data_IF_463467442898
#
_entry.id   IF_463467442898
#
_cell.length_a   1.000
_cell.length_b   1.000
_cell.length_c   1.000
_cell.angle_alpha   90.00
_cell.angle_beta   90.00
_cell.angle_gamma   90.00
#
_symmetry.space_group_name_H-M   'P 1'
#
loop_
_entity.id
_entity.type
_entity.pdbx_description
1 polymer ?
#
# COMPACT_ATOMS: atom_id res chain seq x y z
N UNK A 1 -9.38 12.71 9.57
CA UNK A 1 -10.79 11.77 9.76
C UNK A 1 -10.85 11.06 11.41
N UNK A 2 -11.68 11.29 12.27
CA UNK A 2 -11.93 10.97 13.74
C UNK A 2 -12.41 9.64 13.69
N UNK A 3 -11.90 8.86 14.22
CA UNK A 3 -11.84 7.29 14.74
C UNK A 3 -12.51 7.11 16.26
N UNK A 4 -13.47 7.25 16.01
CA UNK A 4 -14.02 6.58 17.40
C UNK A 4 -14.80 5.22 17.53
N UNK A 5 -14.17 4.98 18.46
CA UNK A 5 -14.49 3.42 18.82
C UNK A 5 -15.31 3.02 19.87
N UNK A 6 -16.43 1.94 19.60
CA UNK A 6 -17.22 1.75 20.56
C UNK A 6 -17.44 0.16 20.18
N UNK A 7 -17.69 -0.39 21.60
CA UNK A 7 -17.66 -1.98 21.63
C UNK A 7 -19.43 -2.02 22.31
N UNK A 8 -19.88 -3.18 21.50
CA UNK A 8 -21.21 -3.86 21.82
C UNK A 8 -21.32 -5.29 22.78
N UNK A 9 -22.11 -5.61 23.35
CA UNK A 9 -22.15 -7.41 23.28
C UNK A 9 -22.97 -7.63 22.94
N UNK A 10 -23.45 -8.43 22.11
CA UNK A 10 -24.65 -8.70 21.19
C UNK A 10 -24.72 -10.24 21.36
N UNK A 11 -25.84 -11.52 20.81
CA UNK A 11 -25.99 -12.40 20.40
C UNK A 11 -25.53 -12.13 18.72
N UNK A 12 -25.41 -13.94 18.30
CA UNK A 12 -25.11 -14.16 16.47
C UNK A 12 -26.52 -13.41 16.20
N UNK A 13 -26.09 -13.10 15.30
CA UNK A 13 -27.45 -12.26 14.37
C UNK A 13 -27.37 -11.09 13.08
N UNK A 14 -28.08 -10.70 12.41
CA UNK A 14 -27.89 -9.58 11.77
C UNK A 14 -28.47 -8.27 12.34
N UNK A 15 -27.95 -6.91 12.23
CA UNK A 15 -28.13 -6.10 12.67
C UNK A 15 -27.77 -4.94 11.50
N UNK A 16 -28.90 -3.97 11.56
CA UNK A 16 -28.44 -2.87 10.90
C UNK A 16 -28.04 -1.74 11.98
N UNK A 17 -26.97 -1.21 11.61
CA UNK A 17 -25.87 -0.53 12.68
C UNK A 17 -26.40 0.86 12.07
N UNK A 18 -26.94 1.73 12.25
CA UNK A 18 -27.08 3.83 12.31
C UNK A 18 -26.44 4.66 13.28
N UNK A 19 -25.88 5.09 12.49
CA UNK A 19 -25.00 6.41 12.52
C UNK A 19 -25.56 7.55 12.51
N UNK A 20 -25.47 8.26 13.35
CA UNK A 20 -26.21 9.84 13.24
C UNK A 20 -25.27 10.78 13.88
N UNK A 21 -25.07 11.41 13.25
CA UNK A 21 -24.39 13.04 13.14
C UNK A 21 -25.25 14.52 13.12
N UNK A 22 -24.96 14.99 14.79
CA UNK A 22 -25.69 16.03 14.24
C UNK A 22 -24.85 17.31 14.49
N UNK A 23 -24.35 18.17 14.08
CA UNK A 23 -24.16 19.83 13.83
C UNK A 23 -24.73 20.18 14.88
N UNK A 24 -23.89 20.47 15.93
CA UNK A 24 -24.68 21.26 17.14
C UNK A 24 -24.68 23.17 17.57
N UNK A 25 -24.04 23.80 15.93
CA UNK A 25 -24.77 24.89 15.57
C UNK A 25 -25.85 25.03 14.96
N UNK A 26 -25.74 24.18 13.92
CA UNK A 26 -26.99 24.35 12.85
C UNK A 26 -28.26 23.31 13.29
N UNK A 27 -27.81 22.26 13.81
CA UNK A 27 -28.70 21.36 14.38
C UNK A 27 -29.61 20.51 12.89
N UNK A 28 -27.97 20.46 12.18
CA UNK A 28 -28.55 19.51 11.22
C UNK A 28 -27.81 18.13 11.34
N UNK A 29 -28.73 16.96 11.34
CA UNK A 29 -28.66 15.64 11.21
C UNK A 29 -28.42 14.89 9.86
N UNK A 30 -27.47 14.74 10.24
CA UNK A 30 -27.04 13.23 8.82
C UNK A 30 -27.02 12.03 9.29
N UNK A 31 -27.34 11.07 8.78
CA UNK A 31 -26.84 9.87 8.99
C UNK A 31 -26.91 8.38 7.95
N UNK A 32 -26.40 7.52 8.62
CA UNK A 32 -25.83 6.71 7.65
C UNK A 32 -25.95 4.81 8.12
N UNK A 33 -26.99 4.26 7.23
CA UNK A 33 -27.42 3.10 8.07
C UNK A 33 -26.23 1.92 7.38
N UNK A 34 -25.70 0.92 7.88
CA UNK A 34 -24.95 -0.46 7.95
C UNK A 34 -25.82 -1.46 8.08
N UNK A 35 -25.64 -2.29 7.40
CA UNK A 35 -26.13 -4.10 7.51
C UNK A 35 -24.75 -4.69 8.13
N UNK A 36 -25.25 -5.64 9.33
CA UNK A 36 -23.85 -6.04 9.82
C UNK A 36 -24.60 -7.56 10.34
N UNK A 37 -23.65 -8.47 9.92
CA UNK A 37 -23.83 -9.79 10.75
C UNK A 37 -22.63 -10.07 11.37
N UNK A 38 -23.06 -10.52 12.93
CA UNK A 38 -22.12 -10.99 13.91
C UNK A 38 -22.17 -12.59 13.39
N UNK A 39 -21.54 -13.47 12.93
CA UNK A 39 -21.54 -14.96 12.73
C UNK A 39 -21.34 -15.66 14.49
N UNK A 40 -22.33 -16.68 14.28
CA UNK A 40 -22.21 -17.47 15.40
C UNK A 40 -21.07 -18.77 15.38
N UNK A 41 -20.11 -18.37 16.03
CA UNK A 41 -19.07 -19.39 16.33
C UNK A 41 -18.89 -20.27 17.60
N UNK A 42 -20.32 -20.34 17.97
CA UNK A 42 -20.41 -21.55 19.24
C UNK A 42 -20.27 -22.94 18.93
N UNK A 43 -20.21 -23.24 17.55
CA UNK A 43 -19.59 -24.74 16.84
C UNK A 43 -18.14 -25.09 16.69
N UNK A 44 -17.58 -23.70 16.38
CA UNK A 44 -16.20 -23.61 16.04
C UNK A 44 -15.16 -24.25 17.38
N UNK A 45 -14.61 -25.49 17.03
CA UNK A 45 -13.70 -25.68 17.97
C UNK A 45 -12.89 -24.26 18.35
N UNK A 46 -11.74 -24.38 17.09
CA UNK A 46 -10.35 -23.55 16.86
C UNK A 46 -11.20 -22.73 15.74
N UNK A 47 -10.23 -21.48 15.60
CA UNK A 47 -10.11 -20.77 14.66
C UNK A 47 -10.30 -19.29 14.39
N UNK A 48 -10.42 -18.01 13.45
CA UNK A 48 -10.54 -16.77 13.79
C UNK A 48 -11.69 -16.30 13.64
N UNK A 49 -12.22 -15.44 14.53
CA UNK A 49 -13.23 -14.49 14.53
C UNK A 49 -12.85 -13.34 13.22
N UNK A 50 -13.56 -12.39 13.20
CA UNK A 50 -13.16 -11.42 12.20
C UNK A 50 -12.14 -10.74 11.93
N UNK A 51 -11.55 -11.00 10.85
CA UNK A 51 -10.61 -10.26 10.03
C UNK A 51 -10.53 -8.63 9.61
N UNK A 52 -9.99 -7.80 10.59
CA UNK A 52 -9.74 -6.45 10.69
C UNK A 52 -8.53 -5.94 9.52
N UNK A 53 -8.26 -4.88 8.82
CA UNK A 53 -7.29 -4.75 8.17
C UNK A 53 -6.62 -3.50 8.29
N UNK A 54 -5.68 -3.26 8.24
CA UNK A 54 -4.72 -1.92 8.68
C UNK A 54 -3.56 -2.32 8.22
N UNK A 55 -2.47 -1.42 9.61
CA UNK A 55 -1.15 -1.47 8.97
C UNK A 55 -0.39 -1.33 10.14
N UNK A 56 0.64 -2.12 10.29
CA UNK A 56 1.43 -2.43 11.44
C UNK A 56 2.52 -1.93 11.35
N UNK A 57 3.32 -0.86 12.13
CA UNK A 57 4.68 -0.38 12.29
C UNK A 57 5.69 -1.32 12.83
N UNK A 58 7.05 -1.28 12.39
CA UNK A 58 8.37 -2.34 12.74
C UNK A 58 8.18 -2.31 14.67
N UNK A 59 7.47 -1.83 15.28
CA UNK A 59 7.73 -1.96 16.94
C UNK A 59 6.20 -3.43 16.84
N UNK A 60 5.10 -3.49 16.27
CA UNK A 60 3.96 -4.19 16.94
C UNK A 60 2.88 -3.73 16.28
N UNK A 61 2.96 -2.30 16.37
CA UNK A 61 2.01 -1.44 17.08
C UNK A 61 0.87 -1.90 15.65
N UNK A 62 -0.40 -2.38 15.32
CA UNK A 62 -1.14 -2.17 14.66
C UNK A 62 -2.39 -0.91 14.39
N UNK A 63 -2.52 -0.89 14.19
CA UNK A 63 -3.16 0.63 13.36
C UNK A 63 -4.37 0.24 12.46
N UNK A 64 -5.95 0.72 12.59
CA UNK A 64 -6.71 -0.64 11.31
C UNK A 64 -7.43 0.71 10.86
N UNK A 65 -7.38 -0.20 9.39
CA UNK A 65 -7.72 0.96 8.43
C UNK A 65 -8.79 0.20 7.60
N UNK A 66 -10.66 0.81 8.63
CA UNK A 66 -11.83 0.42 8.28
C UNK A 66 -12.76 0.69 7.14
N UNK A 67 -12.03 1.63 6.52
CA UNK A 67 -12.57 1.42 5.23
C UNK A 67 -11.92 0.52 4.21
N UNK A 68 -11.08 0.03 4.16
CA UNK A 68 -10.54 -1.41 3.44
C UNK A 68 -10.11 -0.47 2.04
N UNK A 69 -9.64 0.72 2.56
CA UNK A 69 -8.84 1.08 1.38
C UNK A 69 -7.25 1.70 1.65
N UNK A 70 -6.53 1.24 0.75
CA UNK A 70 -5.55 1.38 1.49
C UNK A 70 -4.54 2.02 0.39
N UNK A 71 -3.74 2.74 0.92
CA UNK A 71 -2.46 3.68 -0.28
C UNK A 71 -1.61 3.53 -0.09
N UNK A 72 -0.69 4.59 -0.10
CA UNK A 72 1.06 4.00 -0.46
C UNK A 72 1.12 2.74 0.78
N UNK A 73 0.52 3.24 1.94
CA UNK A 73 0.43 2.23 3.28
C UNK A 73 0.50 1.37 3.48
N UNK A 74 0.17 0.37 1.67
CA UNK A 74 0.28 -0.92 1.66
C UNK A 74 1.20 -1.78 1.62
N UNK A 75 2.51 -1.29 2.03
CA UNK A 75 3.64 -1.79 2.37
C UNK A 75 4.02 -1.98 3.37
N UNK A 76 2.88 -1.57 4.72
CA UNK A 76 2.80 -1.58 5.83
C UNK A 76 1.77 -2.17 5.97
N UNK A 77 0.70 -3.11 5.33
CA UNK A 77 -0.10 -3.85 5.27
C UNK A 77 -0.37 -4.82 6.37
N UNK A 78 -1.06 -5.27 7.26
CA UNK A 78 -1.43 -5.85 8.08
C UNK A 78 -2.84 -6.30 8.56
N UNK A 79 -3.27 -7.47 8.74
CA UNK A 79 -4.45 -8.07 9.58
C UNK A 79 -4.59 -7.93 10.90
N UNK A 80 -5.68 -8.50 11.58
CA UNK A 80 -5.71 -8.33 13.49
C UNK A 80 -6.57 -9.61 12.70
N UNK A 81 -6.36 -10.18 13.77
CA UNK A 81 -7.88 -11.30 13.87
C UNK A 81 -7.80 -11.74 15.49
N UNK A 82 -8.93 -12.45 16.43
CA UNK A 82 -8.81 -12.83 17.21
C UNK A 82 -8.70 -14.58 16.74
N UNK A 83 -7.53 -15.33 17.36
CA UNK A 83 -7.49 -16.40 17.12
C UNK A 83 -8.18 -17.26 18.38
N UNK A 84 -8.86 -18.19 18.58
CA UNK A 84 -9.59 -18.69 19.76
C UNK A 84 -9.49 -19.91 19.08
N UNK A 85 -9.25 -20.83 20.41
CA UNK A 85 -9.90 -22.40 21.14
C UNK A 85 -10.55 -22.13 21.96
N UNK A 86 -11.50 -23.40 21.39
CA UNK A 86 -13.01 -23.46 22.70
C UNK A 86 -12.25 -24.87 23.32
N UNK A 87 -11.41 -25.72 22.57
CA UNK A 87 -11.19 -27.26 22.96
C UNK A 87 -10.44 -27.30 24.11
N UNK A 88 -10.93 -28.64 25.31
CA UNK A 88 -10.20 -28.28 26.61
C UNK A 88 -9.18 -28.82 26.38
N UNK A 89 -8.36 -28.49 27.69
CA UNK A 89 -6.72 -28.60 27.94
C UNK A 89 -6.10 -27.93 28.20
N UNK A 90 -4.83 -27.87 28.54
CA UNK A 90 -3.69 -26.23 29.32
C UNK A 90 -3.51 -25.44 27.91
N UNK A 91 -3.18 -24.61 28.39
CA UNK A 91 -1.76 -23.31 27.90
C UNK A 91 -0.53 -23.38 28.15
N UNK A 92 0.26 -23.20 27.56
CA UNK A 92 -0.29 -22.13 25.96
C UNK A 92 -0.10 -23.39 24.99
N UNK A 93 -1.16 -23.17 23.87
CA UNK A 93 -0.91 -23.68 22.19
C UNK A 93 -0.43 -22.90 21.56
N UNK A 94 0.53 -23.61 20.95
CA UNK A 94 0.84 -23.31 19.55
C UNK A 94 0.21 -23.84 18.24
N UNK A 95 -0.21 -22.67 17.48
CA UNK A 95 -0.47 -22.87 16.17
C UNK A 95 0.69 -21.98 14.68
N UNK A 96 0.30 -22.74 13.69
CA UNK A 96 1.04 -22.40 12.15
C UNK A 96 -0.38 -22.58 11.51
N UNK A 97 -0.21 -20.84 11.28
CA UNK A 97 -1.35 -20.98 9.97
C UNK A 97 -0.60 -20.21 9.13
N UNK A 98 -1.93 -19.95 7.59
CA UNK A 98 -1.18 -19.55 6.60
C UNK A 98 -2.43 -18.16 6.81
N UNK A 99 -1.34 -17.28 5.51
CA UNK A 99 -1.68 -16.37 4.83
C UNK A 99 -1.54 -16.18 3.60
N UNK A 100 -2.85 -15.48 3.00
CA UNK A 100 -2.76 -15.22 1.51
C UNK A 100 -3.17 -13.97 1.00
N UNK A 101 -2.78 -13.66 0.42
CA UNK A 101 -3.12 -12.19 -0.74
C UNK A 101 -3.93 -12.69 -1.99
N UNK A 102 -4.81 -12.44 -2.49
CA UNK A 102 -4.85 -13.02 -3.86
C UNK A 102 -5.69 -11.51 -4.52
N UNK A 103 -5.33 -11.21 -6.03
CA UNK A 103 -6.27 -10.57 -6.73
C UNK A 103 -7.62 -10.98 -6.88
N UNK A 104 -8.51 -9.84 -7.43
CA UNK A 104 -9.89 -9.89 -8.46
C UNK A 104 -10.29 -11.61 -9.01
N UNK A 105 -8.99 -11.79 -9.80
CA UNK A 105 -8.76 -13.15 -10.57
C UNK A 105 -8.66 -13.94 -9.84
N UNK A 106 -8.41 -13.81 -8.47
CA UNK A 106 -8.09 -15.46 -7.33
C UNK A 106 -6.89 -15.70 -7.89
N UNK A 107 -5.68 -14.82 -8.56
CA UNK A 107 -4.34 -15.55 -8.37
C UNK A 107 -3.57 -15.10 -7.19
N UNK A 108 -3.00 -15.90 -6.59
CA UNK A 108 -2.00 -16.08 -5.53
C UNK A 108 -0.71 -15.05 -5.63
N UNK A 109 -0.68 -14.07 -5.62
CA UNK A 109 0.40 -12.92 -5.64
C UNK A 109 0.97 -13.14 -4.07
N UNK A 110 1.07 -13.36 -2.95
CA UNK A 110 1.55 -13.62 -1.82
C UNK A 110 1.08 -14.79 -1.11
N UNK A 111 1.72 -15.22 -0.32
CA UNK A 111 1.54 -16.27 0.44
C UNK A 111 2.74 -16.85 1.44
N UNK A 112 2.26 -16.97 3.05
CA UNK A 112 2.85 -16.65 3.90
C UNK A 112 2.69 -17.86 5.03
N UNK A 113 3.29 -18.50 5.74
CA UNK A 113 3.15 -18.80 7.27
C UNK A 113 3.51 -18.06 7.92
N UNK A 114 2.69 -18.32 9.21
CA UNK A 114 2.81 -17.61 10.51
C UNK A 114 2.52 -18.26 11.74
N UNK A 115 3.58 -18.39 12.99
CA UNK A 115 3.56 -19.24 14.13
C UNK A 115 2.97 -18.41 14.98
N UNK A 116 2.04 -18.74 15.80
CA UNK A 116 1.76 -17.95 17.01
C UNK A 116 1.23 -18.88 18.17
N UNK A 117 1.91 -18.11 19.93
CA UNK A 117 1.44 -19.14 20.63
C UNK A 117 0.34 -18.46 21.45
N UNK A 118 -0.73 -18.96 22.02
CA UNK A 118 -1.52 -18.46 22.66
C UNK A 118 -1.33 -19.01 24.06
N UNK A 119 -1.78 -17.82 25.02
CA UNK A 119 -1.56 -18.02 26.48
C UNK A 119 -3.09 -17.99 26.87
N UNK A 120 -3.92 -17.70 26.10
CA UNK A 120 -5.34 -18.26 26.63
C UNK A 120 -6.25 -18.48 25.20
N UNK A 121 -7.67 -18.72 25.80
CA UNK A 121 -8.60 -19.20 24.72
C UNK A 121 -9.04 -18.55 24.05
N UNK A 122 -8.44 -17.67 23.40
CA UNK A 122 -8.94 -16.27 22.40
C UNK A 122 -7.78 -14.91 22.98
N UNK A 123 -7.37 -14.60 21.60
CA UNK A 123 -6.18 -13.36 21.88
C UNK A 123 -5.49 -12.99 20.73
N UNK A 124 -5.78 -11.54 20.50
CA UNK A 124 -5.59 -10.75 19.42
C UNK A 124 -4.71 -11.24 18.63
N UNK A 125 -4.56 -11.58 17.20
CA UNK A 125 -2.89 -12.03 16.58
C UNK A 125 -2.89 -10.77 15.27
N UNK A 126 -1.49 -10.10 14.96
CA UNK A 126 -1.15 -9.61 14.06
C UNK A 126 -0.73 -10.29 13.00
N UNK A 127 -1.65 -10.08 12.04
CA UNK A 127 -0.86 -11.32 10.57
C UNK A 127 0.06 -10.20 9.75
N UNK A 128 1.20 -10.46 9.51
CA UNK A 128 2.32 -9.48 8.71
C UNK A 128 2.71 -10.16 7.45
N UNK A 129 1.98 -10.17 6.09
CA UNK A 129 2.78 -10.35 4.91
C UNK A 129 3.95 -9.85 4.58
N UNK A 130 4.85 -10.59 4.30
CA UNK A 130 6.09 -10.22 3.56
C UNK A 130 6.68 -9.08 2.65
N UNK A 131 6.37 -7.94 2.64
CA UNK A 131 6.52 -7.41 1.47
C UNK A 131 5.79 -7.06 0.38
N UNK A 132 4.47 -7.14 0.76
CA UNK A 132 3.17 -7.25 -0.59
C UNK A 132 3.31 -5.94 -1.56
N UNK A 133 4.18 -6.18 -2.54
CA UNK A 133 4.72 -5.60 -4.01
C UNK A 133 2.82 -5.99 -4.71
N UNK A 134 1.73 -4.90 -4.15
CA UNK A 134 0.92 -5.06 -4.45
C UNK A 134 0.48 -3.63 -5.29
N UNK A 135 -0.17 -3.54 -6.35
CA UNK A 135 -0.56 -2.55 -7.38
C UNK A 135 -1.83 -2.19 -7.25
N UNK A 136 -2.42 -0.65 -7.60
CA UNK A 136 -3.67 -0.59 -7.56
C UNK A 136 -4.80 -2.16 -7.85
N UNK A 137 -5.64 -2.17 -7.36
CA UNK A 137 -6.65 -3.25 -7.80
C UNK A 137 -7.53 -3.28 -6.39
N UNK A 138 -8.47 -4.23 -6.29
CA UNK A 138 -9.27 -4.85 -5.31
C UNK A 138 -8.72 -6.50 -5.43
N UNK A 139 -8.45 -6.71 -3.48
CA UNK A 139 -7.61 -8.14 -3.27
C UNK A 139 -8.32 -8.56 -2.04
N UNK A 140 -8.06 -10.01 -1.91
CA UNK A 140 -8.45 -10.24 -0.60
C UNK A 140 -7.41 -10.82 0.05
N UNK A 141 -7.40 -10.03 1.02
CA UNK A 141 -6.31 -11.16 2.08
C UNK A 141 -7.04 -11.62 2.83
N UNK A 142 -6.61 -13.36 2.75
CA UNK A 142 -7.23 -14.71 3.54
C UNK A 142 -6.24 -15.14 4.88
N UNK A 143 -6.64 -15.99 5.61
CA UNK A 143 -6.35 -16.25 6.73
C UNK A 143 -6.82 -17.75 6.64
N UNK A 144 -6.15 -18.87 6.88
CA UNK A 144 -6.79 -20.15 7.11
C UNK A 144 -5.13 -21.21 8.33
N UNK A 145 -6.47 -21.61 9.14
CA UNK A 145 -5.77 -22.59 9.92
C UNK A 145 -6.75 -24.20 9.39
N UNK A 146 -5.10 -24.86 8.90
CA UNK A 146 -5.94 -26.04 8.81
C UNK A 146 -4.97 -27.33 10.35
N UNK A 147 -6.03 -27.75 10.69
CA UNK A 147 -5.91 -29.02 11.58
C UNK A 147 -6.47 -30.37 11.27
N UNK A 148 -5.37 -31.35 11.03
CA UNK A 148 -5.84 -32.58 10.10
C UNK A 148 -7.02 -32.18 9.48
N UNK A 149 -8.03 -32.44 8.78
CA UNK A 149 -8.73 -32.67 7.70
C UNK A 149 -9.27 -31.55 8.08
N UNK A 150 -9.50 -30.76 8.56
CA UNK A 150 -10.43 -29.71 9.28
C UNK A 150 -9.65 -28.19 8.82
N UNK A 151 -10.62 -27.57 8.26
CA UNK A 151 -10.01 -25.99 7.86
C UNK A 151 -10.53 -24.95 8.21
N UNK A 152 -10.25 -23.70 9.09
CA UNK A 152 -11.04 -22.93 9.25
C UNK A 152 -10.40 -21.26 8.59
N UNK A 153 -11.40 -20.52 7.69
CA UNK A 153 -10.75 -19.29 7.23
C UNK A 153 -11.56 -18.44 7.26
N UNK A 154 -10.81 -17.25 7.60
CA UNK A 154 -11.74 -15.72 7.32
C UNK A 154 -10.81 -15.22 6.32
N UNK A 155 -11.75 -14.29 5.78
CA UNK A 155 -10.50 -13.06 4.80
C UNK A 155 -11.74 -11.95 4.28
N UNK A 156 -11.18 -10.87 3.60
CA UNK A 156 -11.47 -9.62 3.75
C UNK A 156 -11.10 -9.30 2.56
N UNK A 157 -12.32 -8.27 1.91
CA UNK A 157 -11.52 -7.66 0.83
C UNK A 157 -11.44 -6.35 1.03
N UNK A 158 -10.24 -5.81 0.09
CA UNK A 158 -9.57 -4.51 0.23
C UNK A 158 -8.94 -4.21 -1.17
N UNK A 159 -9.19 -2.42 -1.34
CA UNK A 159 -9.03 -1.72 -2.33
C UNK A 159 -7.69 -1.60 -2.06
N UNK A 160 -6.57 -1.49 -2.98
CA UNK A 160 -5.37 -0.83 -3.11
C UNK A 160 -5.99 0.36 -4.00
N UNK A 161 -6.03 1.34 -3.55
CA UNK A 161 -6.38 2.86 -4.22
C UNK A 161 -4.97 3.50 -4.19
N UNK A 162 -5.08 4.69 -4.95
CA UNK A 162 -4.45 5.77 -4.89
C UNK A 162 -4.15 6.11 -3.27
N UNK A 163 -3.46 6.32 -2.88
CA UNK A 163 -3.49 6.74 -1.56
C UNK A 163 -4.98 8.31 -1.95
N UNK A 164 -5.67 8.48 -1.28
CA UNK A 164 -6.36 9.66 -1.41
C UNK A 164 -5.26 10.97 -1.24
N UNK A 165 -5.31 11.88 -0.87
CA UNK A 165 -4.26 13.01 -1.70
C UNK A 165 -3.50 12.92 0.11
N UNK A 166 -2.02 12.94 -0.34
CA UNK A 166 -1.17 12.83 1.06
C UNK A 166 -1.44 13.81 1.44
N UNK A 167 -1.71 14.14 3.19
CA UNK A 167 -1.35 14.88 3.94
C UNK A 167 0.16 15.40 4.89
N UNK A 168 0.04 15.96 5.68
CA UNK A 168 1.06 16.94 6.60
C UNK A 168 2.74 16.34 6.09
N UNK A 169 3.48 15.46 6.75
CA UNK A 169 4.52 14.79 6.17
C UNK A 169 4.63 13.90 5.31
N UNK A 170 3.64 12.99 4.66
CA UNK A 170 3.58 12.47 3.66
C UNK A 170 3.22 13.27 2.33
N UNK A 171 2.50 14.57 2.64
CA UNK A 171 2.22 15.15 1.61
C UNK A 171 3.79 15.91 1.16
N UNK A 172 4.39 16.07 2.29
CA UNK A 172 5.84 16.86 1.95
C UNK A 172 6.31 16.22 1.25
N UNK A 173 6.57 14.88 1.47
CA UNK A 173 7.55 13.66 1.46
C UNK A 173 7.28 13.37 -0.16
N UNK A 174 5.75 13.36 -0.75
CA UNK A 174 5.72 13.27 -1.89
C UNK A 174 6.08 14.14 -2.95
N UNK A 175 5.98 15.28 -2.48
CA UNK A 175 6.50 16.57 -3.20
C UNK A 175 7.99 16.46 -3.97
N UNK A 176 9.01 15.50 -3.26
CA UNK A 176 10.24 15.53 -4.04
C UNK A 176 10.00 14.82 -5.10
N UNK A 177 9.82 13.31 -5.41
CA UNK A 177 9.67 12.71 -6.37
C UNK A 177 8.33 13.31 -7.61
N UNK A 178 7.39 14.36 -6.97
CA UNK A 178 6.48 15.10 -7.58
C UNK A 178 7.58 16.06 -8.70
N UNK A 179 8.51 16.11 -7.95
CA UNK A 179 9.09 17.43 -8.60
C UNK A 179 9.96 17.09 -9.98
N UNK A 180 10.09 15.72 -10.12
CA UNK A 180 10.90 15.05 -11.80
C UNK A 180 9.72 15.37 -12.50
N UNK A 181 8.24 15.53 -12.40
CA UNK A 181 7.24 15.56 -13.38
C UNK A 181 6.19 17.21 -13.32
N UNK A 182 6.87 17.49 -12.07
CA UNK A 182 6.03 19.08 -11.78
C UNK A 182 7.08 20.16 -12.81
N UNK A 183 6.48 21.25 -13.00
CA UNK A 183 7.01 22.96 -12.96
C UNK A 183 7.35 22.89 -11.59
N UNK A 184 8.78 23.94 -11.93
CA UNK A 184 9.25 24.39 -10.36
C UNK A 184 8.44 25.51 -9.66
N UNK A 185 7.08 26.09 -10.23
CA UNK A 185 6.80 26.87 -9.57
C UNK A 185 5.63 26.09 -9.06
N UNK A 186 5.39 25.01 -9.39
CA UNK A 186 4.04 24.00 -8.89
C UNK A 186 4.10 23.02 -7.92
N UNK A 187 5.15 23.13 -7.58
CA UNK A 187 6.17 22.19 -6.51
C UNK A 187 6.17 23.47 -5.23
N UNK A 188 6.40 24.76 -5.62
CA UNK A 188 6.55 25.56 -4.18
C UNK A 188 4.88 25.89 -3.85
N UNK A 189 4.18 26.16 -4.95
CA UNK A 189 2.62 26.49 -4.75
C UNK A 189 2.11 25.29 -3.85
N UNK A 190 2.72 23.81 -4.08
CA UNK A 190 1.87 22.77 -3.24
C UNK A 190 2.28 22.87 -1.75
N UNK A 191 4.06 23.40 -1.89
CA UNK A 191 4.23 23.04 -0.37
C UNK A 191 3.79 24.05 0.08
N UNK A 192 3.76 25.45 0.09
CA UNK A 192 3.03 26.48 0.69
C UNK A 192 1.43 26.35 0.79
N UNK A 193 0.92 24.84 0.92
CA UNK A 193 -0.58 24.87 1.31
C UNK A 193 -0.54 24.42 2.58
N UNK A 194 -1.47 24.88 3.22
CA UNK A 194 -1.90 24.17 4.73
C UNK A 194 -2.25 23.04 4.69
N UNK A 195 -2.31 21.92 5.57
CA UNK A 195 -2.29 20.91 5.75
C UNK A 195 -4.39 20.71 5.44
N UNK A 196 -4.85 21.61 5.69
CA UNK A 196 -6.45 21.30 5.07
C UNK A 196 -6.74 22.16 3.55
N UNK A 197 -5.47 22.29 3.49
CA UNK A 197 -5.78 22.60 1.48
C UNK A 197 -4.95 21.49 0.73
N UNK A 198 -4.52 20.70 1.24
CA UNK A 198 -3.34 19.81 0.80
C UNK A 198 -4.01 18.96 -0.17
N UNK A 199 -5.11 18.56 0.65
CA UNK A 199 -6.33 17.03 -0.57
C UNK A 199 -6.18 17.86 -1.64
N UNK A 200 -6.99 19.29 -1.83
CA UNK A 200 -7.61 19.96 -2.90
C UNK A 200 -6.40 20.04 -3.61
N UNK A 201 -5.07 20.67 -3.58
CA UNK A 201 -4.13 21.09 -4.14
C UNK A 201 -3.29 19.98 -4.60
N UNK A 202 -3.44 18.48 -4.42
CA UNK A 202 -3.30 17.35 -4.74
C UNK A 202 -4.59 16.90 -5.95
N UNK A 203 -5.44 16.98 -6.02
CA UNK A 203 -6.26 16.56 -6.73
C UNK A 203 -6.25 17.59 -8.18
N UNK A 204 -6.57 19.36 -7.92
CA UNK A 204 -5.74 20.25 -8.50
C UNK A 204 -4.83 19.73 -10.01
N UNK A 205 -3.11 19.36 -8.96
CA UNK A 205 -2.30 19.10 -9.57
C UNK A 205 -2.53 18.11 -10.75
N UNK A 206 -3.13 16.95 -10.35
CA UNK A 206 -3.03 15.67 -11.27
C UNK A 206 -4.34 15.25 -12.04
N UNK A 207 -5.44 16.55 -12.13
CA UNK A 207 -6.70 16.89 -12.55
C UNK A 207 -6.24 17.69 -14.33
N UNK A 208 -5.04 18.87 -13.51
CA UNK A 208 -4.01 19.36 -14.91
C UNK A 208 -3.64 18.40 -15.80
N UNK A 209 -3.31 17.46 -15.38
CA UNK A 209 -2.42 16.51 -15.93
C UNK A 209 -2.95 14.92 -16.14
N UNK A 210 -4.21 14.92 -16.29
CA UNK A 210 -5.42 14.21 -16.59
C UNK A 210 -5.35 14.04 -18.04
N UNK A 211 -4.87 12.67 -18.96
CA UNK A 211 -4.81 12.73 -20.33
C UNK A 211 -6.22 12.32 -20.29
N UNK A 212 -7.13 11.70 -19.67
CA UNK A 212 -8.36 10.92 -20.12
C UNK A 212 -9.64 11.53 -19.06
N UNK A 213 -9.63 12.59 -18.91
CA UNK A 213 -10.81 13.38 -18.13
C UNK A 213 -12.42 12.77 -17.76
N UNK A 214 -12.89 11.78 -18.83
CA UNK A 214 -14.12 11.04 -19.13
C UNK A 214 -14.14 10.11 -18.26
N UNK A 215 -12.82 9.56 -17.70
CA UNK A 215 -12.80 8.14 -16.94
C UNK A 215 -12.60 8.53 -15.44
N UNK A 216 -12.79 7.26 -14.47
CA UNK A 216 -13.32 7.99 -12.80
C UNK A 216 -11.60 8.11 -12.40
N UNK A 217 -10.50 7.71 -13.35
CA UNK A 217 -9.08 7.79 -12.56
C UNK A 217 -8.30 8.48 -13.70
N UNK A 218 -6.98 8.77 -13.16
CA UNK A 218 -6.05 9.79 -13.91
C UNK A 218 -4.88 9.27 -13.73
N UNK A 219 -5.02 8.44 -15.42
CA UNK A 219 -3.81 7.65 -15.45
C UNK A 219 -2.26 8.07 -15.40
N UNK A 220 -1.92 9.32 -15.85
CA UNK A 220 -0.83 10.25 -15.35
C UNK A 220 -0.25 9.68 -14.23
N UNK A 221 -1.20 10.03 -13.25
CA UNK A 221 -1.47 9.63 -11.59
C UNK A 221 -0.75 7.96 -11.29
N UNK A 222 -1.35 7.68 -12.04
CA UNK A 222 -1.20 6.05 -11.43
C UNK A 222 -0.25 5.50 -12.43
N UNK A 223 0.59 5.82 -13.52
CA UNK A 223 2.07 6.22 -14.25
C UNK A 223 2.92 6.70 -13.12
N UNK A 224 2.74 7.32 -12.92
CA UNK A 224 3.86 8.43 -11.69
C UNK A 224 3.99 7.74 -10.71
N UNK A 225 3.16 6.99 -10.26
CA UNK A 225 3.27 5.93 -8.77
C UNK A 225 3.82 4.86 -9.03
N UNK A 226 3.19 4.29 -10.24
CA UNK A 226 4.44 2.79 -11.02
C UNK A 226 5.73 3.43 -11.38
N UNK A 227 6.16 4.55 -11.53
CA UNK A 227 7.56 4.58 -12.13
C UNK A 227 8.46 4.63 -10.83
N UNK A 228 7.68 5.50 -9.72
CA UNK A 228 8.28 5.80 -8.34
C UNK A 228 8.40 4.46 -7.66
N UNK A 229 7.77 3.32 -7.84
CA UNK A 229 7.47 2.26 -7.14
C UNK A 229 8.56 1.93 -7.68
N UNK A 230 8.75 1.31 -9.11
CA UNK A 230 9.85 0.58 -10.14
C UNK A 230 11.39 0.71 -9.90
N UNK A 231 10.97 2.43 -9.86
CA UNK A 231 12.39 2.93 -9.54
C UNK A 231 13.21 2.94 -7.66
N UNK A 232 12.17 2.87 -6.67
CA UNK A 232 12.55 2.51 -5.13
C UNK A 232 12.53 0.41 -5.74
N UNK A 233 12.64 0.05 -6.22
CA UNK A 233 13.07 -1.43 -6.50
C UNK A 233 14.12 -1.57 -6.78
N UNK A 234 14.30 -0.91 -8.00
CA UNK A 234 14.99 -1.43 -9.00
C UNK A 234 16.44 -0.83 -9.41
N UNK A 235 16.68 0.95 -8.14
CA UNK A 235 17.30 1.77 -8.72
C UNK A 235 18.22 2.10 -7.06
N UNK A 236 17.99 1.01 -6.34
CA UNK A 236 18.58 1.44 -4.92
C UNK A 236 19.92 1.83 -4.60
N UNK A 237 20.34 2.14 -3.62
CA UNK A 237 21.51 2.63 -3.28
C UNK A 237 22.18 3.01 -2.06
N UNK A 238 22.88 4.50 -1.62
CA UNK A 238 22.79 4.72 -0.89
C UNK A 238 21.56 5.07 -0.10
N UNK A 239 20.58 5.57 -0.59
CA UNK A 239 19.37 5.93 -0.26
C UNK A 239 18.33 5.22 -1.39
N UNK A 240 17.18 6.02 -1.23
CA UNK A 240 15.69 5.45 -1.70
C UNK A 240 16.19 5.26 -3.28
N UNK A 241 15.51 4.02 -3.92
CA UNK A 241 15.73 4.26 -5.39
C UNK A 241 15.20 5.07 -6.35
N UNK A 242 13.90 6.03 -6.51
CA UNK A 242 13.35 7.37 -6.62
C UNK A 242 14.25 8.60 -6.73
N UNK A 243 15.25 8.55 -5.96
CA UNK A 243 16.57 9.48 -6.16
C UNK A 243 17.83 9.45 -6.55
N UNK A 244 18.05 8.00 -6.80
CA UNK A 244 19.07 7.44 -8.05
C UNK A 244 19.28 8.47 -9.14
N UNK A 245 20.12 8.38 -10.00
CA UNK A 245 19.84 9.07 -11.08
C UNK A 245 19.22 8.36 -12.11
N UNK A 246 18.91 6.73 -12.43
CA UNK A 246 18.67 6.13 -13.18
C UNK A 246 16.89 6.60 -12.28
N UNK A 247 16.75 6.19 -11.25
CA UNK A 247 15.20 6.11 -10.68
C UNK A 247 14.40 8.33 -11.20
N UNK A 248 15.05 9.07 -11.11
CA UNK A 248 14.94 10.13 -11.06
C UNK A 248 14.26 10.18 -13.17
N UNK A 249 15.12 9.55 -13.58
CA UNK A 249 15.05 9.37 -15.50
C UNK A 249 14.05 8.82 -15.95
N UNK A 250 13.53 7.65 -15.14
CA UNK A 250 12.66 6.98 -15.44
C UNK A 250 11.57 7.37 -14.97
N UNK A 251 11.54 7.71 -13.78
CA UNK A 251 10.04 8.80 -13.31
C UNK A 251 9.65 9.37 -14.16
N UNK A 252 10.71 10.24 -14.96
CA UNK A 252 10.58 11.76 -15.84
C UNK A 252 10.05 10.96 -16.75
N UNK A 253 10.79 10.13 -17.54
CA UNK A 253 10.24 9.77 -19.06
C UNK A 253 9.56 8.04 -19.14
N UNK A 254 9.57 7.53 -17.97
CA UNK A 254 9.02 6.51 -17.97
C UNK A 254 10.36 5.14 -18.44
N UNK A 255 9.95 3.81 -18.56
CA UNK A 255 10.70 2.80 -19.03
C UNK A 255 11.45 3.14 -20.47
N UNK A 256 12.83 3.09 -20.73
CA UNK A 256 13.75 3.06 -22.05
C UNK A 256 12.93 2.41 -23.18
N UNK A 257 12.80 2.85 -24.20
CA UNK A 257 12.34 2.16 -25.52
C UNK A 257 13.57 1.24 -25.33
N UNK A 258 15.25 1.50 -25.09
CA UNK A 258 15.52 0.51 -25.60
C UNK A 258 17.14 0.83 -24.29
N UNK A 259 17.43 -0.22 -23.82
CA UNK A 259 18.64 -0.56 -23.15
C UNK A 259 20.06 -0.70 -23.66
N UNK A 260 21.15 -0.85 -23.45
CA UNK A 260 22.83 -0.95 -24.22
C UNK A 260 23.18 -0.93 -22.91
N UNK A 261 23.84 -2.46 -22.62
CA UNK A 261 24.64 -2.22 -21.36
C UNK A 261 25.72 -2.67 -21.90
N UNK A 262 27.10 -1.50 -21.47
CA UNK A 262 28.61 -2.26 -22.29
C UNK A 262 29.22 -2.73 -20.93
N UNK A 263 30.09 -3.60 -21.17
CA UNK A 263 31.04 -4.08 -20.00
C UNK A 263 31.87 -2.80 -19.75
N UNK A 264 32.95 -3.53 -18.94
CA UNK A 264 33.63 -2.31 -18.27
C UNK A 264 34.73 -2.93 -19.52
N UNK A 265 36.27 -1.99 -18.99
CA UNK A 265 37.32 -2.02 -20.39
C UNK A 265 38.23 -1.08 -19.72
N UNK A 266 39.57 -1.47 -19.70
CA UNK A 266 40.81 -0.97 -19.29
C UNK A 266 40.68 0.63 -18.92
N UNK A 267 39.81 1.57 -20.21
CA UNK A 267 39.64 2.42 -19.88
C UNK A 267 38.29 3.39 -19.68
N UNK A 268 37.33 2.52 -19.25
CA UNK A 268 35.53 3.19 -18.70
C UNK A 268 35.13 1.79 -18.08
N UNK A 269 34.70 2.38 -16.80
CA UNK A 269 33.35 1.37 -15.68
C UNK A 269 32.50 1.07 -16.59
N UNK A 270 31.78 -0.18 -16.56
CA UNK A 270 30.51 -0.67 -17.03
C UNK A 270 29.45 0.41 -17.12
N UNK A 271 28.61 0.99 -18.21
CA UNK A 271 27.75 1.94 -18.56
C UNK A 271 26.63 1.19 -19.13
N UNK A 272 25.64 1.75 -18.81
CA UNK A 272 24.05 1.19 -18.99
C UNK A 272 23.29 2.81 -19.78
N UNK A 273 23.21 2.59 -20.88
CA UNK A 273 22.82 3.60 -21.88
C UNK A 273 21.14 3.37 -22.07
N UNK A 274 20.79 4.17 -21.72
CA UNK A 274 18.89 4.34 -21.95
C UNK A 274 18.34 5.30 -23.42
N UNK A 275 17.82 4.57 -24.36
CA UNK A 275 17.31 5.69 -25.67
C UNK A 275 15.96 5.35 -25.34
N UNK A 276 15.15 6.97 -25.65
CA UNK A 276 14.38 6.83 -25.90
C UNK A 276 13.96 7.74 -27.66
N UNK A 277 13.05 7.42 -27.99
CA UNK A 277 12.60 7.64 -29.25
C UNK A 277 11.44 8.54 -29.58
N UNK A 278 10.79 8.89 -28.74
CA UNK A 278 9.73 10.19 -28.63
C UNK A 278 9.61 11.28 -27.53
N UNK A 279 10.38 12.29 -27.78
CA UNK A 279 11.27 13.11 -29.02
C UNK A 279 12.99 12.05 -28.52
N UNK A 280 13.74 12.28 -29.13
CA UNK A 280 14.97 11.04 -29.22
C UNK A 280 15.46 11.99 -28.26
N UNK A 281 15.65 11.06 -27.24
CA UNK A 281 16.71 11.00 -25.96
C UNK A 281 17.73 10.36 -25.40
N UNK A 282 18.87 10.49 -25.09
CA UNK A 282 20.34 9.58 -24.88
C UNK A 282 20.44 9.71 -23.19
N UNK A 283 20.83 8.73 -22.17
CA UNK A 283 20.47 8.91 -21.06
C UNK A 283 22.23 8.22 -20.52
N UNK A 284 23.37 8.44 -20.55
CA UNK A 284 24.40 7.33 -20.15
C UNK A 284 24.69 7.51 -18.48
N UNK A 285 24.62 6.37 -17.85
CA UNK A 285 24.96 6.07 -16.59
C UNK A 285 26.20 5.21 -16.83
N UNK A 286 27.31 5.30 -15.68
CA UNK A 286 28.05 4.60 -15.52
C UNK A 286 28.35 4.07 -14.00
N UNK A 287 28.71 3.15 -13.50
CA UNK A 287 28.83 2.20 -12.26
C UNK A 287 30.60 2.63 -12.35
N UNK A 288 30.91 3.48 -11.66
CA UNK A 288 32.59 3.95 -11.09
C UNK A 288 32.55 2.58 -10.13
N UNK A 289 31.82 2.18 -8.88
CA UNK A 289 32.15 1.74 -7.72
C UNK A 289 31.76 -0.21 -8.19
N UNK A 290 31.37 -0.77 -9.31
CA UNK A 290 31.50 -1.61 -9.73
C UNK A 290 30.06 -2.55 -8.73
N UNK A 291 28.96 -1.30 -7.67
CA UNK A 291 28.48 -2.27 -7.15
C UNK A 291 26.73 -2.28 -7.32
N UNK A 292 26.78 -2.12 -8.63
CA UNK A 292 25.56 -2.41 -9.73
C UNK A 292 25.08 -0.69 -9.90
N UNK A 293 25.74 0.95 -9.13
CA UNK A 293 25.32 1.96 -8.95
C UNK A 293 25.90 2.86 -9.78
N UNK A 294 24.68 3.30 -10.37
CA UNK A 294 24.81 3.58 -11.81
C UNK A 294 24.65 5.62 -11.38
N UNK A 295 25.23 6.23 -11.86
CA UNK A 295 25.36 7.60 -11.78
C UNK A 295 25.44 7.99 -13.35
N UNK A 296 24.67 8.99 -13.46
CA UNK A 296 24.38 9.61 -15.18
C UNK A 296 25.70 10.51 -15.33
N UNK A 297 26.08 10.04 -16.29
CA UNK A 297 27.61 11.02 -16.86
C UNK A 297 27.37 11.89 -17.71
N UNK A 298 25.95 11.66 -18.74
CA UNK A 298 25.71 12.72 -19.97
C UNK A 298 23.71 12.12 -20.23
N UNK A 299 23.75 13.48 -20.41
CA UNK A 299 22.18 12.99 -20.95
C UNK A 299 22.24 14.24 -22.12
N UNK A 300 21.26 13.73 -23.11
CA UNK A 300 21.46 14.10 -24.34
C UNK A 300 19.72 14.38 -24.55
N UNK A 301 19.61 15.47 -24.80
CA UNK A 301 18.03 15.81 -25.22
C UNK A 301 17.58 17.51 -24.81
N UNK A 302 17.57 17.72 -26.00
CA UNK A 302 16.37 19.58 -25.66
C UNK A 302 15.07 18.83 -25.16
#
# INVERSE_FOLDING_TARGET
>A
MILEKRNFSTPPGTYDLRISLEDLDSQEESSATQRVTVPDHSRVPVGFADLELGVADSAGTFTPVPTRRMGLNVAWLAARAVLFDRRPGSWPRRYSFRHRIRDDRGEELLTGMQEVTLQHSAEPVVIRPTKPDLFLGSYVFEVELAEGPSKWRVERSFEVEESGPPRGKEFERMLEPLAYIAEPGEIDALRALAPEQQAKGWEDFWRRRDPTPETSRNEAMLEFFRRVHYAEEHFQGYGPGWRSDMGRIYIKYGPPDQIEARPATAQTPPLEIWYYNRPYRRFVFEDREGFGRYVLRTGVGE
#
